data_IF_873401056632
#
_entry.id   IF_873401056632
#
_cell.length_a   1.000
_cell.length_b   1.000
_cell.length_c   1.000
_cell.angle_alpha   90.00
_cell.angle_beta   90.00
_cell.angle_gamma   90.00
#
_symmetry.space_group_name_H-M   'P 1'
#
loop_
_entity.id
_entity.type
_entity.pdbx_description
1 polymer ?
#
# COMPACT_ATOMS: atom_id res chain seq x y z
N UNK A 1 4.36 15.04 7.21
CA UNK A 1 5.99 15.28 6.43
C UNK A 1 6.98 13.87 6.87
N UNK A 2 7.62 13.03 5.95
CA UNK A 2 8.50 12.10 6.26
C UNK A 2 9.64 12.55 7.68
N UNK A 3 10.35 11.68 8.63
CA UNK A 3 10.94 12.39 9.51
C UNK A 3 12.62 12.05 9.44
N UNK A 4 13.58 13.09 9.42
CA UNK A 4 14.80 12.39 8.99
C UNK A 4 15.94 12.62 10.44
N UNK A 5 16.05 11.06 10.72
CA UNK A 5 17.18 10.95 11.65
C UNK A 5 18.32 11.04 11.43
N UNK A 6 19.29 11.98 11.95
CA UNK A 6 20.65 11.87 11.89
C UNK A 6 21.65 10.79 12.70
N UNK A 7 22.38 10.23 12.14
CA UNK A 7 23.25 9.52 13.41
C UNK A 7 24.70 9.65 12.62
N UNK A 8 25.50 9.48 13.69
CA UNK A 8 26.71 9.09 13.63
C UNK A 8 27.76 8.70 12.08
N UNK A 9 29.05 8.67 11.96
CA UNK A 9 29.47 8.40 11.09
C UNK A 9 28.67 8.96 9.41
N UNK A 10 28.24 9.94 9.53
CA UNK A 10 26.99 10.65 7.84
C UNK A 10 26.27 9.86 7.66
N UNK A 11 25.94 8.90 8.53
CA UNK A 11 24.15 8.28 8.52
C UNK A 11 23.15 8.81 8.43
N UNK A 12 22.12 8.78 7.91
CA UNK A 12 20.60 9.16 7.91
C UNK A 12 19.53 7.90 7.83
N UNK A 13 18.92 8.11 8.91
CA UNK A 13 17.37 7.49 8.45
C UNK A 13 16.45 8.38 7.92
N UNK A 14 15.68 7.91 7.35
CA UNK A 14 14.12 8.24 6.89
C UNK A 14 13.39 7.58 6.69
N UNK A 15 12.26 7.89 7.77
CA UNK A 15 11.08 7.74 8.32
C UNK A 15 9.99 8.17 6.76
N UNK A 16 9.19 6.99 6.49
CA UNK A 16 7.83 7.80 5.95
C UNK A 16 7.42 8.53 6.87
N UNK A 17 6.11 8.86 6.45
CA UNK A 17 5.02 9.44 7.18
C UNK A 17 4.29 8.52 7.46
N UNK A 18 3.29 8.48 8.81
CA UNK A 18 1.76 7.63 8.62
C UNK A 18 1.00 8.04 8.02
N UNK A 19 0.29 7.07 6.70
CA UNK A 19 -0.77 7.52 6.31
C UNK A 19 -1.74 8.22 7.27
N UNK A 20 -2.48 9.11 7.45
CA UNK A 20 -3.68 9.19 7.97
C UNK A 20 -4.85 8.77 8.09
N UNK A 21 -5.20 7.91 7.34
CA UNK A 21 -6.04 6.74 6.97
C UNK A 21 -5.67 5.14 7.48
N UNK A 22 -6.51 4.16 7.79
CA UNK A 22 -6.40 3.06 8.44
C UNK A 22 -6.86 2.24 7.20
N UNK A 23 -6.70 0.57 7.17
CA UNK A 23 -7.54 -0.43 6.22
C UNK A 23 -8.48 -0.12 6.55
N UNK A 24 -9.43 0.04 7.73
CA UNK A 24 -10.61 -0.26 7.62
C UNK A 24 -11.49 0.42 7.39
N UNK A 25 -11.47 1.84 6.99
CA UNK A 25 -11.92 2.61 6.03
C UNK A 25 -12.17 2.37 5.04
N UNK A 26 -11.64 1.66 3.93
CA UNK A 26 -11.61 1.31 3.05
C UNK A 26 -11.98 -0.35 2.73
N UNK A 27 -12.41 -1.37 4.00
CA UNK A 27 -13.07 -2.36 3.98
C UNK A 27 -14.66 -2.13 3.29
N UNK A 28 -15.33 -2.97 2.36
CA UNK A 28 -16.44 -3.07 1.72
C UNK A 28 -16.68 -1.86 0.45
N UNK A 29 -15.64 -1.26 0.27
CA UNK A 29 -15.57 -0.12 -1.34
C UNK A 29 -16.32 -0.86 -2.24
N UNK A 30 -16.63 -2.25 -2.37
CA UNK A 30 -16.80 -3.11 -3.05
C UNK A 30 -17.80 -3.93 -2.95
N UNK A 31 -18.49 -3.81 -2.11
CA UNK A 31 -20.06 -4.47 -1.27
C UNK A 31 -21.10 -4.12 -2.68
N UNK A 32 -21.77 -4.99 -3.22
CA UNK A 32 -22.75 -4.83 -3.86
C UNK A 32 -22.49 -4.61 -5.51
N UNK A 33 -20.91 -4.01 -5.57
CA UNK A 33 -20.54 -3.82 -7.05
C UNK A 33 -20.22 -4.53 -7.75
N UNK A 34 -20.51 -5.83 -7.58
CA UNK A 34 -20.08 -7.30 -8.37
C UNK A 34 -20.19 -8.37 -7.84
N UNK A 35 -20.39 -9.02 -8.63
CA UNK A 35 -20.86 -10.89 -8.49
C UNK A 35 -19.73 -11.33 -8.74
N UNK A 36 -18.50 -11.20 -9.20
CA UNK A 36 -17.77 -12.11 -9.60
C UNK A 36 -16.74 -12.16 -8.56
N UNK A 37 -16.81 -13.80 -7.61
CA UNK A 37 -15.81 -14.28 -7.48
C UNK A 37 -14.45 -14.79 -8.22
N UNK A 38 -13.19 -13.58 -7.79
CA UNK A 38 -12.36 -14.14 -8.44
C UNK A 38 -11.15 -15.20 -7.78
N UNK A 39 -10.53 -16.34 -9.02
CA UNK A 39 -9.53 -16.59 -8.35
C UNK A 39 -8.31 -16.14 -7.53
N UNK A 40 -7.38 -17.32 -7.01
CA UNK A 40 -6.31 -16.55 -6.36
C UNK A 40 -5.60 -16.33 -7.78
N UNK A 41 -5.44 -16.48 -8.91
CA UNK A 41 -4.92 -16.39 -9.70
C UNK A 41 -4.64 -15.12 -10.51
N UNK A 42 -6.17 -14.90 -10.52
CA UNK A 42 -6.70 -13.66 -10.63
C UNK A 42 -6.54 -12.03 -9.66
N UNK A 43 -6.29 -12.80 -8.39
CA UNK A 43 -5.72 -11.66 -7.33
C UNK A 43 -4.58 -11.65 -7.68
N UNK A 44 -3.54 -12.58 -7.87
CA UNK A 44 -2.45 -12.44 -8.18
C UNK A 44 -2.15 -11.40 -9.08
N UNK A 45 -2.28 -11.82 -10.07
CA UNK A 45 -2.33 -10.57 -11.28
C UNK A 45 -2.38 -9.35 -10.97
N UNK A 46 -3.91 -9.43 -10.71
CA UNK A 46 -4.35 -7.73 -10.31
C UNK A 46 -3.30 -7.09 -9.57
N UNK A 47 -2.61 -7.90 -8.11
CA UNK A 47 -1.79 -7.41 -7.77
C UNK A 47 -0.33 -6.90 -7.87
N UNK A 48 0.10 -7.75 -9.14
CA UNK A 48 1.22 -7.40 -9.88
C UNK A 48 1.07 -6.16 -10.71
N UNK A 49 -0.44 -6.56 -11.38
CA UNK A 49 -0.35 -4.90 -12.27
C UNK A 49 -0.76 -3.56 -11.55
N UNK A 50 -1.33 -4.09 -10.27
CA UNK A 50 -1.27 -2.42 -9.27
C UNK A 50 -0.36 -2.01 -8.60
N UNK A 51 1.16 -2.85 -8.87
CA UNK A 51 2.65 -2.77 -8.54
C UNK A 51 3.36 -2.27 -9.55
N UNK A 52 3.42 -2.62 -10.96
CA UNK A 52 4.01 -2.79 -11.86
C UNK A 52 4.29 -1.30 -12.50
N UNK A 53 3.46 -0.09 -11.67
CA UNK A 53 4.08 1.36 -12.00
C UNK A 53 4.35 2.60 -11.04
N UNK A 54 4.54 1.29 -9.55
CA UNK A 54 5.58 2.05 -8.66
C UNK A 54 7.07 1.74 -8.36
N UNK A 55 7.53 2.54 -9.48
CA UNK A 55 9.01 2.89 -8.95
C UNK A 55 9.28 3.99 -7.82
#
# INVERSE_FOLDING_TARGET
MPTLNLLPDGRGVLKAARPAGTIASFVGLLAGRTQKVATIEEINEAAAQGWAGKQ
#
